data_IF_150474195691
#
_entry.id   IF_150474195691
#
_cell.length_a   1.000
_cell.length_b   1.000
_cell.length_c   1.000
_cell.angle_alpha   90.00
_cell.angle_beta   90.00
_cell.angle_gamma   90.00
#
_symmetry.space_group_name_H-M   'P 1'
#
loop_
_entity.id
_entity.type
_entity.pdbx_description
1 polymer ?
#
# COMPACT_ATOMS: atom_id res chain seq x y z
N UNK A 1 9.24 -10.32 -12.69
CA UNK A 1 8.01 -10.39 -12.20
C UNK A 1 7.94 -8.99 -12.02
N UNK A 2 7.14 -7.92 -12.92
CA UNK A 2 6.77 -6.67 -13.08
C UNK A 2 6.12 -6.22 -11.36
N UNK A 3 6.25 -5.93 -10.23
CA UNK A 3 5.71 -6.07 -8.82
C UNK A 3 4.30 -4.68 -9.10
N UNK A 4 5.05 -3.89 -9.35
CA UNK A 4 4.36 -2.01 -10.03
C UNK A 4 3.54 -2.41 -10.68
N UNK A 5 2.01 -1.68 -11.37
CA UNK A 5 1.11 -1.62 -11.64
C UNK A 5 0.73 -3.46 -12.48
N UNK A 6 0.75 -4.31 -11.60
CA UNK A 6 0.13 -5.65 -11.37
C UNK A 6 -0.97 -5.55 -10.40
N UNK A 7 -1.55 -6.93 -10.66
CA UNK A 7 -2.97 -7.34 -10.03
C UNK A 7 -1.95 -7.39 -8.68
N UNK A 8 -1.53 -8.69 -8.59
CA UNK A 8 -0.40 -9.11 -7.32
C UNK A 8 0.27 -8.02 -6.89
N UNK A 9 1.10 -7.43 -7.28
CA UNK A 9 1.56 -5.96 -6.29
C UNK A 9 1.18 -4.89 -5.86
N UNK A 10 -0.21 -4.59 -6.49
CA UNK A 10 -1.45 -3.82 -5.76
C UNK A 10 -1.78 -4.41 -4.13
N UNK A 11 -1.72 -5.70 -4.31
CA UNK A 11 -1.98 -6.38 -2.86
C UNK A 11 -1.01 -6.49 -1.86
N UNK A 12 0.12 -6.30 -2.51
CA UNK A 12 0.87 -6.83 -1.39
C UNK A 12 1.34 -5.03 -0.81
N UNK A 13 1.05 -4.10 -2.09
CA UNK A 13 1.16 -2.98 -1.25
C UNK A 13 -0.01 -2.99 -0.28
N UNK A 14 -0.84 -2.86 -0.57
CA UNK A 14 -2.18 -2.71 0.13
C UNK A 14 -1.99 -3.53 1.71
N UNK A 15 -1.63 -4.80 1.33
CA UNK A 15 -1.24 -5.26 2.50
C UNK A 15 0.10 -4.57 3.37
N UNK A 16 1.25 -4.28 3.48
CA UNK A 16 2.43 -3.31 3.83
C UNK A 16 1.37 -2.18 4.41
N UNK A 17 0.67 -1.66 3.78
CA UNK A 17 0.08 -0.17 4.17
C UNK A 17 -1.19 -0.77 5.49
N UNK A 18 -2.18 -1.71 5.32
CA UNK A 18 -3.15 -2.21 6.69
C UNK A 18 -2.22 -2.63 7.79
N UNK A 19 -1.19 -3.18 7.24
CA UNK A 19 -0.27 -3.65 8.49
C UNK A 19 0.68 -2.88 9.11
N UNK A 20 1.16 -1.96 8.46
CA UNK A 20 1.79 -0.49 8.94
C UNK A 20 1.21 0.04 9.33
N UNK A 21 -0.23 0.18 9.11
CA UNK A 21 -1.47 1.22 9.54
C UNK A 21 -2.02 0.21 11.40
N UNK A 22 -1.88 -0.75 11.46
CA UNK A 22 -2.50 -1.63 12.49
C UNK A 22 -0.86 -1.39 13.99
N UNK A 23 -0.01 -1.35 13.21
CA UNK A 23 1.19 -1.01 14.03
C UNK A 23 1.18 0.37 14.30
N UNK A 24 0.90 1.21 13.54
CA UNK A 24 0.53 2.51 14.22
C UNK A 24 -0.72 2.63 14.90
N UNK A 25 -1.46 2.09 14.73
CA UNK A 25 -2.28 2.63 16.05
C UNK A 25 -1.84 1.92 17.34
N UNK A 26 -1.60 0.52 17.34
CA UNK A 26 -1.36 0.16 18.48
C UNK A 26 0.14 0.52 19.16
N UNK A 27 0.42 1.08 18.42
CA UNK A 27 1.97 2.18 19.26
C UNK A 27 1.66 3.47 19.57
N UNK A 28 0.38 3.88 18.98
CA UNK A 28 0.40 5.52 18.96
C UNK A 28 1.65 6.42 18.58
N UNK A 29 1.68 5.37 17.19
CA UNK A 29 3.15 6.30 16.59
C UNK A 29 2.30 6.99 15.12
N UNK A 30 2.58 8.77 15.21
CA UNK A 30 2.33 9.19 14.07
C UNK A 30 2.97 9.01 12.88
N UNK A 31 4.70 8.87 13.12
CA UNK A 31 5.18 8.74 12.14
C UNK A 31 5.23 7.35 11.44
N UNK A 32 4.82 6.33 12.09
CA UNK A 32 4.56 4.97 11.33
C UNK A 32 2.99 4.87 10.52
N UNK A 33 2.18 6.09 10.76
CA UNK A 33 0.89 6.02 10.73
C UNK A 33 1.05 6.89 9.06
N UNK A 34 1.93 8.24 8.85
CA UNK A 34 2.09 8.30 7.92
C UNK A 34 2.80 7.65 7.29
N UNK A 35 3.71 6.64 7.12
CA UNK A 35 4.47 5.82 6.55
C UNK A 35 3.04 4.83 5.79
N UNK A 36 2.35 4.17 6.72
CA UNK A 36 1.36 3.66 6.24
C UNK A 36 0.64 3.98 5.08
N UNK A 37 0.08 5.54 5.14
CA UNK A 37 -0.29 6.43 4.04
C UNK A 37 0.54 6.31 3.17
N UNK A 38 1.37 6.10 2.91
CA UNK A 38 2.83 6.14 1.38
C UNK A 38 2.32 4.71 1.39
N UNK A 39 2.11 3.83 1.69
CA UNK A 39 2.01 2.29 1.23
C UNK A 39 0.87 2.05 0.78
N UNK A 40 -0.41 2.30 1.01
CA UNK A 40 -1.70 2.79 0.51
C UNK A 40 -2.02 3.22 -0.60
N UNK A 41 -1.03 4.95 -0.84
CA UNK A 41 -1.01 5.55 -1.99
C UNK A 41 -0.02 4.62 -2.84
N UNK A 42 0.84 3.98 -3.00
CA UNK A 42 1.34 3.11 -3.85
C UNK A 42 0.81 1.87 -3.56
N UNK A 43 0.08 1.82 -3.32
CA UNK A 43 -1.77 0.34 -3.78
C UNK A 43 -1.98 1.12 -4.73
N UNK A 44 -2.91 2.27 -4.08
CA UNK A 44 -4.03 3.23 -5.36
C UNK A 44 -3.45 3.45 -6.48
N UNK A 45 -2.15 3.65 -6.60
CA UNK A 45 -1.36 3.95 -7.80
C UNK A 45 -1.01 2.86 -8.95
N UNK A 46 -0.40 2.18 -7.97
CA UNK A 46 -0.51 0.67 -8.60
C UNK A 46 -1.61 -0.41 -9.33
N UNK A 47 -2.75 0.40 -8.35
CA UNK A 47 -4.16 -0.12 -8.63
C UNK A 47 -4.85 0.38 -10.35
N UNK A 48 -4.41 1.70 -10.27
CA UNK A 48 -4.30 2.66 -11.47
C UNK A 48 -4.17 2.33 -12.55
N UNK A 49 -2.82 1.70 -12.47
CA UNK A 49 -1.80 1.66 -13.74
C UNK A 49 -2.15 0.09 -14.14
N UNK A 50 -2.34 -0.78 -13.08
CA UNK A 50 -3.09 -1.99 -13.81
C UNK A 50 -4.26 -2.04 -14.52
N UNK A 51 -4.77 -1.51 -14.19
CA UNK A 51 -6.21 -0.95 -14.85
C UNK A 51 -6.29 -0.33 -16.10
N UNK A 52 -5.26 -0.06 -16.53
CA UNK A 52 -4.93 0.67 -17.78
C UNK A 52 -4.91 -0.50 -18.92
N UNK A 53 -4.26 -1.14 -18.28
CA UNK A 53 -3.73 -2.37 -18.84
C UNK A 53 -4.64 -3.85 -19.37
N UNK A 54 -5.73 -3.75 -18.70
CA UNK A 54 -7.39 -4.50 -18.82
C UNK A 54 -8.34 -3.65 -19.73
#
# INVERSE_FOLDING_TARGET
>A
MQLFGSKMGTVVWLLIGVGTAGLAVHNDNQLTALIAVGWVALAVFSWAEYRKED
#
